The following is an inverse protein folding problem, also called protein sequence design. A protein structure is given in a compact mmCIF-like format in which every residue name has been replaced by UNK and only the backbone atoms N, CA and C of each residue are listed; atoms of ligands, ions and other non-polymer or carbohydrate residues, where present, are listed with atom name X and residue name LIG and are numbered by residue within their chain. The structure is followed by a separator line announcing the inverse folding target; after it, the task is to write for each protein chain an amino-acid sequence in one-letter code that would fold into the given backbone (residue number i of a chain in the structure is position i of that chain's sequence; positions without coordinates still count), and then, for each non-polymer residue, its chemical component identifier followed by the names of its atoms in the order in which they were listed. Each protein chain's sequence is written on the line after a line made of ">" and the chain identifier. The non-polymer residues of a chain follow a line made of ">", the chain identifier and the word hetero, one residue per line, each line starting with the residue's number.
data_IF_794472595499
#
_entry.id   IF_794472595499
#
_cell.length_a   1.000
_cell.length_b   1.000
_cell.length_c   1.000
_cell.angle_alpha   90.00
_cell.angle_beta   90.00
_cell.angle_gamma   90.00
#
_symmetry.space_group_name_H-M   'P 1'
#
loop_
_entity.id
_entity.type
_entity.pdbx_description
1 polymer ?
#
# COMPACT_ATOMS: atom_id res chain seq x y z
N UNK A 1 -67.57 38.08 30.80
CA UNK A 1 -66.62 36.99 31.32
C UNK A 1 -65.96 36.71 30.11
N UNK A 2 -64.98 37.03 29.70
CA UNK A 2 -63.75 37.12 28.44
C UNK A 2 -62.65 35.81 28.80
N UNK A 3 -62.74 34.78 28.28
CA UNK A 3 -61.56 34.00 28.50
C UNK A 3 -60.43 33.99 27.44
N UNK A 4 -59.54 34.66 27.98
CA UNK A 4 -58.18 35.01 26.81
C UNK A 4 -57.71 33.62 26.83
N UNK A 5 -57.51 32.42 25.87
CA UNK A 5 -56.13 32.03 25.33
C UNK A 5 -55.34 32.09 25.47
N UNK A 6 -54.10 31.70 26.15
CA UNK A 6 -52.38 32.02 25.93
C UNK A 6 -52.05 30.91 25.04
N UNK A 7 -51.89 31.05 23.42
CA UNK A 7 -51.28 30.12 23.21
C UNK A 7 -49.39 29.82 23.27
N UNK A 8 -48.87 28.98 23.72
CA UNK A 8 -48.07 28.59 23.77
C UNK A 8 -47.68 28.16 22.92
N UNK A 9 -46.39 28.74 22.20
CA UNK A 9 -45.55 29.13 20.85
C UNK A 9 -44.61 28.07 21.25
N UNK A 10 -44.50 26.79 21.04
CA UNK A 10 -42.98 25.55 21.22
C UNK A 10 -42.52 26.47 19.65
N UNK A 11 -40.96 26.82 20.50
CA UNK A 11 -40.23 27.44 19.14
C UNK A 11 -39.27 25.55 19.03
N UNK A 12 -39.22 24.90 18.07
CA UNK A 12 -38.29 23.91 17.74
C UNK A 12 -37.30 24.03 17.19
N UNK A 13 -36.72 24.34 18.23
CA UNK A 13 -34.86 24.61 18.08
C UNK A 13 -34.58 23.83 17.38
N UNK A 14 -34.12 23.51 15.65
CA UNK A 14 -33.03 22.94 14.96
C UNK A 14 -32.36 22.76 15.00
N UNK A 15 -31.56 22.41 16.14
CA UNK A 15 -30.00 22.14 15.76
C UNK A 15 -29.56 22.08 14.55
N UNK A 16 -28.65 22.60 14.00
CA UNK A 16 -27.83 22.71 12.89
C UNK A 16 -26.74 21.67 13.56
N UNK A 17 -26.53 20.74 13.06
CA UNK A 17 -25.14 19.43 13.02
C UNK A 17 -24.38 19.94 12.11
N UNK A 18 -23.29 20.68 13.20
CA UNK A 18 -22.21 21.26 12.44
C UNK A 18 -21.66 19.98 12.20
N UNK A 19 -20.89 19.49 10.75
CA UNK A 19 -20.41 18.56 10.48
C UNK A 19 -19.07 18.50 10.82
N UNK A 20 -18.72 17.37 12.09
CA UNK A 20 -17.49 17.44 12.55
C UNK A 20 -16.73 17.14 11.52
N UNK A 21 -15.37 17.94 11.51
CA UNK A 21 -14.14 17.59 10.59
C UNK A 21 -14.50 16.09 10.52
N UNK A 22 -14.05 15.50 9.54
CA UNK A 22 -14.09 14.02 9.50
C UNK A 22 -12.14 13.41 9.63
N UNK A 23 -12.31 12.61 10.72
CA UNK A 23 -10.91 11.71 11.04
C UNK A 23 -10.34 11.65 9.49
N UNK A 24 -8.88 12.09 9.37
CA UNK A 24 -8.15 11.86 8.61
C UNK A 24 -7.34 10.12 8.70
N UNK A 25 -7.49 9.46 7.67
CA UNK A 25 -6.42 8.44 7.19
C UNK A 25 -4.71 8.78 7.18
N UNK A 26 -3.75 9.00 7.86
CA UNK A 26 -2.51 9.24 7.78
C UNK A 26 -1.82 8.66 6.19
N UNK A 27 -2.16 7.23 6.45
CA UNK A 27 -1.77 6.82 5.05
C UNK A 27 -3.59 5.66 4.60
N UNK A 28 -3.32 6.09 3.34
CA UNK A 28 -4.81 5.57 2.76
C UNK A 28 -4.30 5.25 1.17
N UNK A 29 -3.59 3.95 0.80
CA UNK A 29 -2.70 3.56 -0.46
C UNK A 29 -3.37 2.22 -0.59
N UNK A 30 -3.79 1.90 -1.86
CA UNK A 30 -4.03 0.77 -3.14
C UNK A 30 -3.18 1.13 -4.25
N UNK A 31 -2.23 -0.39 -4.19
CA UNK A 31 -1.30 -0.36 -4.97
C UNK A 31 -1.02 -1.76 -5.48
N UNK A 32 -0.07 -2.11 -6.60
CA UNK A 32 0.04 -3.17 -7.51
C UNK A 32 1.26 -3.73 -6.95
N UNK A 33 1.59 -4.94 -6.09
CA UNK A 33 3.32 -5.41 -6.56
C UNK A 33 2.90 -6.80 -7.41
N UNK A 34 4.57 -6.22 -8.43
CA UNK A 34 4.63 -7.36 -9.15
C UNK A 34 5.67 -8.30 -9.20
N UNK A 35 6.23 -9.48 -8.59
CA UNK A 35 6.54 -10.05 -8.86
C UNK A 35 7.42 -10.62 -9.75
N UNK A 36 8.59 -9.87 -10.36
CA UNK A 36 8.99 -10.26 -12.18
C UNK A 36 9.41 -11.23 -12.40
N UNK A 37 10.18 -12.19 -10.87
CA UNK A 37 10.80 -13.18 -11.01
C UNK A 37 9.63 -14.35 -10.92
N UNK A 38 8.82 -14.28 -10.15
CA UNK A 38 7.85 -15.56 -9.91
C UNK A 38 6.94 -15.23 -10.85
N UNK A 39 6.55 -13.95 -11.44
CA UNK A 39 5.54 -13.78 -12.49
C UNK A 39 3.73 -13.71 -11.91
N UNK A 40 4.21 -13.35 -10.79
CA UNK A 40 2.76 -12.94 -10.25
C UNK A 40 2.30 -11.72 -9.68
N UNK A 41 1.26 -11.28 -9.56
CA UNK A 41 0.94 -10.10 -9.12
C UNK A 41 -0.23 -10.03 -8.00
N UNK A 42 -0.10 -9.09 -6.99
CA UNK A 42 -1.20 -8.41 -5.95
C UNK A 42 -1.34 -7.69 -6.02
N UNK A 43 -2.26 -7.17 -5.45
CA UNK A 43 -3.10 -5.79 -4.65
C UNK A 43 -3.24 -5.50 -3.33
N UNK A 44 -2.45 -4.68 -2.82
CA UNK A 44 -2.09 -4.19 -1.79
C UNK A 44 -2.56 -3.13 -0.86
N UNK A 45 -3.35 -3.22 -0.18
CA UNK A 45 -3.89 -2.12 1.04
C UNK A 45 -3.11 -1.94 2.23
N UNK A 46 -2.92 0.10 2.44
CA UNK A 46 -1.97 0.07 3.18
C UNK A 46 -2.89 1.44 4.06
N UNK A 47 -3.52 1.44 5.32
CA UNK A 47 -4.08 2.56 6.04
C UNK A 47 -3.37 2.86 7.21
N UNK A 48 -3.47 3.70 7.53
CA UNK A 48 -2.92 4.34 8.70
C UNK A 48 -3.71 5.44 9.12
N UNK A 49 -3.98 5.53 10.41
CA UNK A 49 -4.66 6.65 10.86
C UNK A 49 -5.03 6.75 12.59
N UNK A 50 -6.22 7.27 12.83
CA UNK A 50 -6.98 7.85 14.01
C UNK A 50 -7.98 6.35 14.54
N UNK A 51 -8.06 5.94 15.79
CA UNK A 51 -8.50 4.53 16.08
C UNK A 51 -10.04 4.39 15.36
N UNK A 52 -9.71 3.28 14.72
CA UNK A 52 -11.08 3.28 13.89
C UNK A 52 -11.75 1.92 14.62
N UNK A 53 -12.97 1.81 14.49
CA UNK A 53 -14.04 0.75 14.51
C UNK A 53 -14.53 0.17 13.54
N UNK A 54 -14.53 0.69 12.28
CA UNK A 54 -15.09 0.35 10.99
C UNK A 54 -14.27 0.66 9.75
N UNK A 55 -13.89 0.20 8.56
CA UNK A 55 -13.73 0.32 7.59
C UNK A 55 -14.29 -0.10 6.61
N UNK A 56 -14.34 0.43 5.49
CA UNK A 56 -14.83 -0.25 3.77
C UNK A 56 -14.09 0.67 3.03
N UNK A 57 -13.89 0.29 1.78
CA UNK A 57 -12.95 0.50 0.95
C UNK A 57 -14.08 0.43 -0.64
N UNK A 58 -14.47 1.64 -0.84
CA UNK A 58 -15.39 1.66 -2.24
C UNK A 58 -14.59 1.80 -3.46
N UNK A 59 -14.46 1.43 -4.32
CA UNK A 59 -13.81 1.47 -6.21
C UNK A 59 -14.57 2.65 -6.63
N UNK A 60 -13.37 3.12 -7.82
CA UNK A 60 -14.12 3.89 -8.58
C UNK A 60 -15.24 3.74 -9.62
N UNK A 61 -16.09 2.31 -9.01
CA UNK A 61 -17.15 2.66 -10.28
C UNK A 61 -18.35 2.53 -8.95
N UNK A 62 -17.86 2.68 -7.52
CA UNK A 62 -19.20 3.19 -6.51
C UNK A 62 -19.22 1.99 -5.95
N UNK A 63 -18.48 0.40 -6.11
CA UNK A 63 -18.76 -0.79 -5.52
C UNK A 63 -17.89 -0.75 -4.17
N UNK A 64 -18.78 -1.25 -2.92
CA UNK A 64 -17.36 -1.88 -1.25
C UNK A 64 -17.25 -3.16 -2.18
N UNK A 65 -15.31 -3.17 -2.40
CA UNK A 65 -14.99 -4.02 -2.48
C UNK A 65 -14.04 -4.99 -1.09
N UNK A 66 -14.13 -4.12 0.09
CA UNK A 66 -13.48 -4.90 1.31
C UNK A 66 -14.43 -3.95 2.27
N UNK A 67 -14.83 -4.54 3.63
CA UNK A 67 -15.34 -4.28 4.49
C UNK A 67 -14.57 -4.98 5.93
N UNK A 68 -14.88 -4.16 6.99
CA UNK A 68 -13.84 -4.87 7.90
C UNK A 68 -14.63 -3.94 9.11
N UNK A 69 -14.83 -4.74 10.59
CA UNK A 69 -15.88 -3.99 11.75
C UNK A 69 -14.83 -4.70 12.71
N UNK A 70 -14.05 -4.33 13.92
CA UNK A 70 -13.66 -4.10 15.16
C UNK A 70 -14.94 -5.49 15.74
N UNK A 71 -14.21 -6.05 16.78
CA UNK A 71 -15.45 -7.02 17.57
C UNK A 71 -15.08 -6.72 19.04
N UNK A 72 -15.66 -7.15 20.02
CA UNK A 72 -15.12 -7.36 21.16
C UNK A 72 -14.44 -5.89 22.18
N UNK A 73 -13.06 -6.37 21.79
CA UNK A 73 -11.92 -5.28 22.58
C UNK A 73 -11.61 -4.24 21.62
N UNK A 74 -11.86 -4.96 20.20
CA UNK A 74 -11.14 -4.06 18.85
C UNK A 74 -12.37 -3.10 18.72
N UNK A 75 -13.71 -3.23 19.33
CA UNK A 75 -14.85 -2.56 18.98
C UNK A 75 -14.50 -1.22 20.28
N UNK A 76 -13.55 -1.41 21.28
CA UNK A 76 -13.61 -0.70 22.61
C UNK A 76 -12.36 0.52 22.16
N UNK A 77 -11.15 -0.10 21.59
CA UNK A 77 -10.36 0.30 21.94
C UNK A 77 -9.67 0.89 20.35
N UNK A 78 -10.26 0.47 19.24
CA UNK A 78 -9.73 0.45 17.66
C UNK A 78 -8.94 -0.78 17.39
N UNK A 79 -8.62 0.20 16.06
CA UNK A 79 -7.66 -0.23 15.38
C UNK A 79 -7.28 1.06 14.90
N UNK A 80 -5.76 0.90 14.50
CA UNK A 80 -5.28 2.13 13.81
C UNK A 80 -4.48 2.11 12.39
N UNK A 81 -4.38 1.03 12.63
CA UNK A 81 -3.63 0.39 11.11
C UNK A 81 -4.35 -0.93 10.65
N UNK A 82 -4.16 -1.11 9.12
CA UNK A 82 -4.72 -2.12 8.03
C UNK A 82 -4.12 -2.50 6.96
N UNK A 83 -3.27 -3.33 6.99
CA UNK A 83 -2.51 -3.76 5.98
C UNK A 83 -2.55 -5.76 5.47
N UNK A 84 -3.62 -5.29 3.99
CA UNK A 84 -3.37 -6.47 3.25
C UNK A 84 -3.07 -6.88 2.35
N UNK A 85 -2.55 -8.19 1.65
CA UNK A 85 -2.82 -8.15 0.28
C UNK A 85 -3.60 -9.29 -0.26
N UNK A 86 -4.26 -9.47 -1.05
CA UNK A 86 -4.75 -10.37 -2.26
C UNK A 86 -3.90 -11.12 -2.26
N UNK A 87 -4.63 -12.68 -2.91
CA UNK A 87 -3.65 -13.32 -3.69
C UNK A 87 -3.23 -13.37 -4.44
N UNK A 88 -1.88 -13.75 -4.84
CA UNK A 88 -1.19 -12.98 -6.14
C UNK A 88 -1.23 -14.63 -7.48
N UNK A 89 -1.92 -14.65 -8.06
CA UNK A 89 -1.63 -15.24 -8.91
C UNK A 89 -0.83 -15.05 -9.92
N UNK A 90 -0.35 -16.31 -10.78
CA UNK A 90 1.09 -16.17 -11.49
C UNK A 90 -0.16 -15.83 -12.96
N UNK A 91 0.42 -14.88 -14.00
CA UNK A 91 0.15 -14.22 -14.88
C UNK A 91 -0.62 -14.88 -15.90
N UNK A 92 0.58 -16.42 -15.54
CA UNK A 92 -0.04 -17.32 -16.39
C UNK A 92 -1.29 -18.70 -15.95
N UNK A 93 -2.22 -18.44 -14.85
CA UNK A 93 -2.88 -18.81 -14.13
C UNK A 93 -3.69 -17.55 -14.60
N UNK A 94 -3.85 -16.65 -14.23
CA UNK A 94 -4.75 -15.61 -14.10
C UNK A 94 -4.17 -14.44 -15.14
N UNK A 95 -4.59 -13.87 -16.76
CA UNK A 95 -3.84 -13.34 -17.30
C UNK A 95 -4.31 -11.80 -17.00
N UNK A 96 -2.95 -11.23 -17.11
CA UNK A 96 -2.62 -9.78 -16.67
C UNK A 96 -4.36 -8.47 -16.89
N UNK A 97 -5.12 -8.56 -17.97
CA UNK A 97 -6.26 -8.31 -18.26
C UNK A 97 -7.17 -8.36 -17.20
N UNK A 98 -7.28 -9.38 -16.76
CA UNK A 98 -8.75 -10.03 -15.81
C UNK A 98 -8.11 -9.26 -14.61
N UNK A 99 -7.35 -9.90 -14.20
CA UNK A 99 -6.47 -9.04 -12.85
C UNK A 99 -7.35 -7.68 -12.32
N UNK A 100 -6.41 -6.92 -14.03
CA UNK A 100 -6.33 -5.58 -14.18
C UNK A 100 -7.91 -4.96 -14.18
N UNK A 101 -8.73 -5.91 -14.65
CA UNK A 101 -9.86 -5.11 -15.04
C UNK A 101 -10.88 -5.26 -13.44
N UNK A 102 -10.66 -6.24 -12.34
CA UNK A 102 -10.94 -6.72 -11.27
C UNK A 102 -10.62 -5.22 -10.49
N UNK A 103 -9.80 -4.44 -10.44
CA UNK A 103 -9.09 -3.23 -9.51
C UNK A 103 -8.92 -2.25 -10.93
N UNK A 104 -10.34 -1.24 -11.33
CA UNK A 104 -9.99 -0.38 -12.44
C UNK A 104 -9.19 0.94 -11.34
N UNK A 105 -8.69 1.44 -12.67
CA UNK A 105 -7.91 2.63 -12.56
C UNK A 105 -8.42 3.73 -12.22
N UNK A 106 -8.28 4.74 -10.90
CA UNK A 106 -8.77 5.59 -10.27
C UNK A 106 -8.99 5.98 -8.86
N UNK A 107 -9.50 6.46 -9.07
CA UNK A 107 -9.51 7.14 -6.72
C UNK A 107 -10.49 6.02 -6.33
N UNK A 108 -10.36 5.84 -5.06
CA UNK A 108 -10.88 4.46 -4.55
C UNK A 108 -11.08 5.37 -2.77
N UNK A 109 -12.07 5.45 -2.31
CA UNK A 109 -12.38 5.94 -1.31
C UNK A 109 -12.26 5.12 0.03
N UNK A 110 -11.92 4.98 1.18
CA UNK A 110 -11.60 5.04 2.51
C UNK A 110 -12.60 5.44 3.54
N UNK A 111 -13.77 4.16 3.77
CA UNK A 111 -14.68 5.26 4.15
C UNK A 111 -14.77 4.45 5.83
N UNK A 112 -14.87 5.33 7.09
CA UNK A 112 -14.84 4.19 8.36
C UNK A 112 -15.80 5.26 9.31
N UNK A 113 -14.96 4.63 10.86
CA UNK A 113 -16.21 5.04 11.76
C UNK A 113 -15.14 4.88 12.84
N UNK A 114 -14.73 6.03 13.84
CA UNK A 114 -13.73 5.78 14.77
C UNK A 114 -14.55 5.32 15.83
N UNK A 115 -13.38 5.15 16.73
CA UNK A 115 -14.44 4.57 18.13
C UNK A 115 -15.02 5.82 18.98
N UNK A 116 -15.51 6.70 18.60
CA UNK A 116 -15.61 8.41 19.27
C UNK A 116 -16.58 8.19 18.11
N UNK A 117 -17.36 7.19 17.44
CA UNK A 117 -18.33 7.61 16.31
C UNK A 117 -17.99 8.70 14.95
N UNK A 118 -16.86 9.41 14.99
CA UNK A 118 -16.53 10.24 14.25
C UNK A 118 -16.48 9.24 12.83
N UNK A 119 -16.97 10.08 11.39
CA UNK A 119 -16.65 9.53 10.13
C UNK A 119 -14.99 9.70 9.65
N UNK A 120 -14.85 8.65 9.03
CA UNK A 120 -13.25 8.89 8.73
C UNK A 120 -13.64 8.24 7.00
N UNK A 121 -13.14 9.69 6.09
CA UNK A 121 -13.09 9.78 4.80
C UNK A 121 -11.55 9.82 4.53
N UNK A 122 -10.81 8.92 3.75
CA UNK A 122 -9.87 9.09 3.00
C UNK A 122 -10.02 8.37 1.56
N UNK A 123 -8.91 9.03 0.75
CA UNK A 123 -8.62 8.59 -0.68
C UNK A 123 -6.96 8.09 -1.05
N UNK A 124 -7.15 6.93 -1.95
CA UNK A 124 -6.05 6.49 -2.43
C UNK A 124 -6.20 6.76 -3.73
N UNK A 125 -5.41 6.39 -4.72
CA UNK A 125 -5.29 6.36 -6.59
C UNK A 125 -4.48 4.97 -6.88
N UNK A 126 -5.72 4.17 -7.53
CA UNK A 126 -4.53 3.12 -8.39
C UNK A 126 -4.47 3.61 -9.68
N UNK A 127 -2.92 3.38 -10.28
CA UNK A 127 -2.53 3.49 -11.35
C UNK A 127 -2.30 1.89 -11.64
N UNK A 128 -2.67 1.70 -13.40
CA UNK A 128 -1.35 0.30 -13.49
C UNK A 128 -0.01 0.54 -14.33
N UNK A 129 0.41 2.03 -13.69
CA UNK A 129 1.82 2.30 -14.05
C UNK A 129 3.12 1.20 -13.45
N UNK A 130 3.02 0.15 -13.46
CA UNK A 130 3.54 -0.96 -13.09
C UNK A 130 5.27 -0.79 -13.22
N UNK A 131 6.05 -0.71 -12.48
CA UNK A 131 7.45 -0.34 -12.90
C UNK A 131 7.93 -1.71 -13.67
N UNK A 132 9.07 -1.90 -14.01
CA UNK A 132 9.46 -3.22 -14.26
C UNK A 132 10.39 -3.58 -13.41
N UNK A 133 11.51 -4.99 -13.63
CA UNK A 133 11.97 -5.65 -12.48
C UNK A 133 13.13 -4.73 -12.33
N UNK A 134 14.06 -4.29 -11.26
CA UNK A 134 15.25 -3.94 -11.42
C UNK A 134 16.15 -5.42 -12.05
N UNK A 135 17.11 -5.02 -12.81
CA UNK A 135 18.44 -5.85 -13.45
C UNK A 135 19.34 -5.82 -12.22
N UNK A 136 19.40 -6.86 -11.54
CA UNK A 136 20.26 -7.10 -10.23
C UNK A 136 21.19 -8.11 -10.51
N UNK A 137 22.63 -7.73 -9.94
CA UNK A 137 23.57 -8.09 -9.95
C UNK A 137 24.71 -8.17 -8.37
N UNK A 138 24.87 -8.86 -7.94
CA UNK A 138 25.93 -9.03 -7.00
C UNK A 138 27.78 -9.12 -7.08
N UNK A 139 28.42 -8.61 -6.19
CA UNK A 139 29.61 -8.39 -6.06
C UNK A 139 30.50 -8.88 -4.72
N UNK A 140 31.26 -9.91 -4.85
CA UNK A 140 31.70 -10.37 -3.19
C UNK A 140 32.94 -10.19 -3.53
N UNK A 141 33.48 -9.05 -3.17
CA UNK A 141 35.23 -8.82 -3.55
C UNK A 141 35.61 -8.08 -2.03
N UNK A 142 36.79 -8.53 -1.61
CA UNK A 142 37.65 -7.08 -0.59
C UNK A 142 37.32 -7.46 0.79
N UNK A 143 36.48 -8.94 1.18
CA UNK A 143 35.39 -8.80 2.05
C UNK A 143 34.41 -8.05 2.47
N UNK A 144 33.84 -7.51 1.35
CA UNK A 144 32.76 -6.59 0.99
C UNK A 144 31.86 -7.14 0.18
N UNK A 145 30.50 -7.52 0.55
CA UNK A 145 29.12 -7.80 -0.58
C UNK A 145 28.81 -6.38 -0.63
N UNK A 146 28.47 -6.10 -2.38
CA UNK A 146 27.49 -5.06 -3.14
C UNK A 146 26.76 -5.52 -3.88
N UNK A 147 25.87 -5.24 -3.86
CA UNK A 147 24.30 -5.67 -4.56
C UNK A 147 24.21 -4.21 -5.13
N UNK A 148 23.73 -4.21 -7.06
CA UNK A 148 23.77 -3.59 -7.83
C UNK A 148 22.14 -3.82 -8.29
N UNK A 149 22.16 -2.21 -9.08
CA UNK A 149 20.61 -2.64 -10.11
C UNK A 149 20.70 -1.57 -11.19
N UNK A 150 20.23 -1.49 -12.19
CA UNK A 150 19.99 -0.76 -13.67
C UNK A 150 18.76 -0.03 -13.12
N UNK A 151 18.60 1.27 -13.55
CA UNK A 151 17.47 2.17 -13.22
C UNK A 151 16.59 1.63 -14.06
N UNK A 152 15.60 2.08 -13.47
CA UNK A 152 13.90 1.04 -14.31
C UNK A 152 13.42 2.50 -14.51
N UNK A 153 13.50 2.61 -15.33
CA UNK A 153 12.56 3.88 -16.46
C UNK A 153 11.40 3.05 -17.33
N UNK A 154 11.03 2.02 -17.18
CA UNK A 154 9.80 1.40 -18.23
C UNK A 154 9.03 0.66 -17.19
N UNK A 155 7.90 0.00 -17.92
CA UNK A 155 6.82 -0.91 -17.54
C UNK A 155 7.28 -2.02 -18.14
N UNK A 156 6.92 -3.15 -17.63
CA UNK A 156 7.43 -4.59 -17.77
C UNK A 156 6.89 -4.95 -19.33
N UNK A 157 7.60 -5.78 -20.00
CA UNK A 157 6.62 -6.07 -21.46
C UNK A 157 5.03 -6.63 -21.08
N UNK A 158 4.47 -6.38 -21.95
CA UNK A 158 2.87 -7.19 -21.70
C UNK A 158 2.10 -6.35 -21.05
N UNK A 159 2.68 -5.51 -20.10
CA UNK A 159 1.86 -4.44 -19.46
C UNK A 159 1.22 -3.22 -19.75
N UNK A 160 0.09 -2.58 -19.49
CA UNK A 160 0.15 -0.99 -20.04
C UNK A 160 1.40 -0.12 -20.17
N UNK A 161 1.62 0.42 -21.43
CA UNK A 161 2.29 1.04 -21.39
C UNK A 161 2.06 2.67 -20.14
N UNK A 162 3.17 3.23 -19.56
CA UNK A 162 2.86 4.04 -18.69
C UNK A 162 4.54 4.70 -18.95
N UNK A 163 4.15 5.95 -18.20
CA UNK A 163 5.49 6.91 -18.12
C UNK A 163 5.75 6.23 -16.17
N UNK A 164 7.20 5.66 -16.34
CA UNK A 164 7.65 5.11 -14.75
C UNK A 164 8.70 6.33 -14.65
N UNK A 165 8.38 6.50 -13.16
CA UNK A 165 9.04 7.62 -12.32
C UNK A 165 9.52 6.85 -11.02
N UNK A 166 10.23 6.38 -10.97
CA UNK A 166 10.90 5.47 -9.86
C UNK A 166 11.32 6.63 -9.09
N UNK A 167 10.58 6.39 -7.73
CA UNK A 167 10.99 7.52 -6.77
C UNK A 167 12.36 6.94 -5.31
N UNK A 168 11.43 5.66 -5.16
CA UNK A 168 12.87 4.77 -4.18
C UNK A 168 12.82 3.51 -4.79
N UNK A 169 13.99 2.49 -4.01
CA UNK A 169 14.68 1.42 -4.28
C UNK A 169 14.38 0.83 -2.69
N UNK A 170 13.74 -0.23 -2.59
CA UNK A 170 14.01 -1.00 -1.47
C UNK A 170 14.93 -2.07 -1.53
N UNK A 171 15.60 -2.41 -0.80
CA UNK A 171 16.55 -3.75 -0.64
C UNK A 171 16.26 -4.14 0.53
N UNK A 172 15.90 -5.74 0.16
CA UNK A 172 16.03 -6.94 1.33
C UNK A 172 16.86 -7.81 1.26
N UNK A 173 17.88 -8.38 2.44
CA UNK A 173 18.83 -9.35 2.76
C UNK A 173 17.85 -10.10 4.00
N UNK A 174 16.95 -11.05 3.67
CA UNK A 174 16.78 -11.82 5.20
C UNK A 174 17.92 -12.45 5.87
N UNK A 175 17.61 -12.64 7.04
CA UNK A 175 16.25 -11.76 7.86
C UNK A 175 17.49 -10.61 8.39
N UNK A 176 18.40 -9.51 7.82
CA UNK A 176 19.18 -9.31 9.01
C UNK A 176 19.04 -7.80 8.20
N UNK A 177 18.30 -7.62 6.96
CA UNK A 177 18.43 -5.91 6.22
C UNK A 177 16.74 -5.94 5.35
N UNK A 178 16.74 -4.93 6.01
CA UNK A 178 15.48 -3.79 5.19
C UNK A 178 15.73 -2.78 5.03
N UNK A 179 16.25 -2.31 3.80
CA UNK A 179 16.32 -0.59 3.76
C UNK A 179 15.66 -0.29 2.49
N UNK A 180 15.36 1.19 2.49
CA UNK A 180 14.40 2.28 1.27
C UNK A 180 15.76 3.11 1.04
N UNK A 181 16.03 2.88 -0.36
CA UNK A 181 17.31 4.37 -0.59
C UNK A 181 16.27 5.22 -1.81
N UNK A 182 16.78 6.39 -1.80
CA UNK A 182 16.24 6.88 -2.78
C UNK A 182 16.43 6.04 -4.49
N UNK A 183 15.27 7.14 -5.01
CA UNK A 183 15.24 6.06 -6.58
C UNK A 183 16.66 6.98 -7.75
N UNK A 184 17.27 7.41 -6.69
CA UNK A 184 18.73 8.03 -7.74
C UNK A 184 19.44 6.45 -7.58
N UNK A 185 19.10 5.58 -6.71
CA UNK A 185 20.67 4.60 -6.12
C UNK A 185 20.11 4.04 -6.74
N UNK A 186 21.56 3.11 -7.41
CA UNK A 186 22.11 1.90 -7.89
C UNK A 186 22.91 0.69 -7.48
N UNK A 187 23.37 1.07 -6.12
CA UNK A 187 24.12 0.00 -5.50
C UNK A 187 23.82 0.04 -3.71
N UNK A 188 23.82 -0.65 -3.55
CA UNK A 188 24.10 -0.58 -1.98
C UNK A 188 25.06 -1.93 -1.26
N UNK A 189 26.14 -1.76 -0.85
CA UNK A 189 27.10 -2.14 -0.07
C UNK A 189 27.08 -2.60 1.47
N UNK A 190 26.57 -3.71 1.87
CA UNK A 190 25.99 -4.38 2.97
C UNK A 190 27.11 -3.95 3.99
N UNK A 191 26.73 -3.65 5.01
CA UNK A 191 27.15 -3.53 6.31
C UNK A 191 27.97 -4.59 7.19
N UNK A 192 29.37 -4.82 6.80
CA UNK A 192 30.18 -6.19 7.93
C UNK A 192 29.27 -6.87 8.35
N UNK A 193 28.29 -6.19 9.58
CA UNK A 193 27.55 -7.02 10.54
C UNK A 193 26.93 -7.54 9.93
N UNK A 194 26.14 -7.25 9.00
CA UNK A 194 24.75 -8.40 8.16
C UNK A 194 26.03 -9.46 7.29
N UNK A 195 27.03 -8.97 6.54
CA UNK A 195 27.68 -9.87 5.79
C UNK A 195 28.22 -11.36 7.08
N UNK A 196 28.91 -10.93 8.19
CA UNK A 196 29.32 -11.55 9.42
C UNK A 196 28.00 -12.39 10.03
N UNK A 197 26.58 -11.80 10.20
CA UNK A 197 25.71 -12.51 10.38
C UNK A 197 24.96 -13.65 9.46
N UNK A 198 24.95 -13.46 8.16
CA UNK A 198 24.54 -14.14 7.05
C UNK A 198 25.56 -15.40 6.96
N UNK A 199 27.12 -15.32 6.84
CA UNK A 199 27.89 -16.36 7.31
C UNK A 199 28.27 -16.68 5.65
N UNK A 200 28.74 -17.75 5.06
CA UNK A 200 28.95 -18.30 4.11
C UNK A 200 28.11 -19.09 3.32
N UNK A 201 27.56 -18.68 2.02
CA UNK A 201 26.76 -19.70 1.33
C UNK A 201 25.65 -18.94 0.76
N UNK A 202 24.70 -19.02 -0.29
CA UNK A 202 23.61 -18.63 -0.78
C UNK A 202 22.44 -18.18 0.05
N UNK A 203 22.51 -16.75 -0.30
CA UNK A 203 21.16 -15.97 0.97
C UNK A 203 20.67 -15.45 -0.39
N UNK A 204 19.04 -15.34 -0.31
CA UNK A 204 17.49 -14.82 -0.88
C UNK A 204 18.17 -13.09 -0.82
N UNK A 205 17.95 -12.57 -1.79
CA UNK A 205 17.52 -10.92 -1.85
C UNK A 205 16.99 -10.42 -2.55
N UNK A 206 15.82 -9.36 -2.31
CA UNK A 206 14.91 -8.80 -3.11
C UNK A 206 15.28 -7.67 -3.06
N UNK A 207 15.16 -6.83 -4.65
CA UNK A 207 15.31 -5.50 -4.90
C UNK A 207 14.33 -4.86 -5.74
N UNK A 208 12.96 -4.33 -4.88
CA UNK A 208 12.26 -3.55 -5.66
C UNK A 208 12.16 -1.85 -5.72
N UNK A 209 11.68 -1.64 -7.27
CA UNK A 209 11.52 -0.26 -7.75
C UNK A 209 10.19 -0.05 -7.18
N UNK A 210 9.86 1.06 -6.47
CA UNK A 210 8.67 1.91 -6.48
C UNK A 210 8.76 2.75 -7.09
N UNK A 211 7.54 2.76 -7.94
CA UNK A 211 7.20 4.35 -8.72
C UNK A 211 6.75 5.39 -7.93
N UNK A 212 6.31 6.40 -8.33
CA UNK A 212 5.61 7.59 -7.55
C UNK A 212 4.59 7.10 -7.35
N UNK A 213 3.75 6.61 -8.49
CA UNK A 213 2.40 6.24 -8.09
C UNK A 213 1.95 4.74 -6.88
N UNK A 214 3.01 4.47 -6.27
CA UNK A 214 3.25 3.59 -5.33
C UNK A 214 3.12 1.81 -5.54
N UNK A 215 2.63 1.99 -6.65
CA UNK A 215 2.88 0.77 -7.90
C UNK A 215 4.43 0.25 -7.44
N UNK A 216 5.03 -1.06 -7.19
CA UNK A 216 6.47 -1.78 -6.92
C UNK A 216 6.19 -2.98 -7.73
N UNK A 217 7.61 -3.45 -7.85
CA UNK A 217 8.36 -4.40 -8.73
C UNK A 217 9.40 -5.06 -8.28
N UNK A 218 9.04 -6.45 -7.46
CA UNK A 218 10.37 -7.50 -7.06
C UNK A 218 11.37 -7.56 -7.76
N UNK A 219 12.55 -8.15 -8.19
CA UNK A 219 13.28 -8.86 -8.67
C UNK A 219 13.60 -9.63 -7.18
N UNK A 220 13.50 -11.04 -7.85
CA UNK A 220 14.53 -11.58 -6.34
C UNK A 220 15.85 -12.26 -7.10
N UNK A 221 16.80 -12.29 -5.84
CA UNK A 221 18.16 -12.37 -6.77
C UNK A 221 18.86 -13.70 -5.52
N UNK A 222 20.30 -13.84 -6.14
CA UNK A 222 20.86 -14.53 -5.11
C UNK A 222 22.34 -13.93 -4.72
N UNK A 223 22.83 -13.60 -3.35
CA UNK A 223 23.83 -13.14 -2.88
C UNK A 223 24.73 -14.24 -2.51
N UNK A 224 25.94 -14.96 -3.15
CA UNK A 224 26.71 -16.22 -2.66
C UNK A 224 28.38 -15.41 -1.92
N UNK A 225 28.25 -16.15 -0.58
CA UNK A 225 29.21 -14.97 0.39
C UNK A 225 30.19 -16.24 0.80
#
# INVERSE_FOLDING_TARGET
>A
MRWTTVGLSALCALGLAIPGNAAKLEIARIYIEYNSSANDLGFHVALDGEDWKSLKIVNPVGATIFEVTGKGPYAQLGLTELFFEGAEPTLDEVPLDQLLAKFPVGRYRFLGTTVANKPIDGTGVLSHAVPAGPVVSTDVSGGHATIRWEPVTSTPPGFPSARISVVRYQVLVDPFLDVTLPGTATELTLPDAVVDGLGAGEHPIEVLAIDASGNQTITESTLDL
#
